data_IF_362146420464
#
_entry.id   IF_362146420464
#
_cell.length_a   1.000
_cell.length_b   1.000
_cell.length_c   1.000
_cell.angle_alpha   90.00
_cell.angle_beta   90.00
_cell.angle_gamma   90.00
#
_symmetry.space_group_name_H-M   'P 1'
#
loop_
_entity.id
_entity.type
_entity.pdbx_description
1 polymer ?
#
# COMPACT_ATOMS: atom_id res chain seq x y z
N UNK A 1 16.33 -0.82 -12.34
CA UNK A 1 15.65 0.04 -11.68
C UNK A 1 14.97 -0.63 -10.68
N UNK A 2 15.81 0.32 -9.34
CA UNK A 2 14.76 -0.15 -8.16
C UNK A 2 13.18 0.96 -8.33
N UNK A 3 12.16 0.04 -8.17
CA UNK A 3 10.89 0.47 -7.60
C UNK A 3 10.44 1.52 -7.07
N UNK A 4 10.22 2.42 -7.29
CA UNK A 4 9.90 3.20 -5.73
C UNK A 4 8.55 3.23 -5.36
N UNK A 5 8.40 2.86 -4.34
CA UNK A 5 6.80 2.29 -3.52
C UNK A 5 6.36 3.36 -2.93
N UNK A 6 5.21 3.48 -2.83
CA UNK A 6 4.71 4.38 -1.97
C UNK A 6 3.59 3.43 -1.19
N UNK A 7 3.99 3.37 0.34
CA UNK A 7 3.25 2.58 0.88
C UNK A 7 2.01 3.51 1.86
N UNK A 8 0.73 2.99 1.72
CA UNK A 8 -0.64 3.66 2.63
C UNK A 8 -0.98 2.36 3.06
N UNK A 9 -0.78 2.86 4.62
CA UNK A 9 -1.24 2.37 5.77
C UNK A 9 -2.60 2.65 6.21
N UNK A 10 -3.36 1.74 6.17
CA UNK A 10 -5.16 2.21 6.46
C UNK A 10 -5.22 3.17 5.18
N UNK A 11 -5.94 3.17 4.33
CA UNK A 11 -5.50 3.86 2.88
C UNK A 11 -7.34 4.92 3.03
N UNK A 12 -7.24 6.10 3.00
CA UNK A 12 -8.60 6.86 3.92
C UNK A 12 -9.73 6.90 3.47
N UNK A 13 -10.92 6.60 3.39
CA UNK A 13 -12.05 7.08 2.61
C UNK A 13 -12.17 8.35 1.85
N UNK A 14 -11.36 9.48 2.44
CA UNK A 14 -11.57 10.39 2.68
C UNK A 14 -10.40 11.26 1.32
N UNK A 15 -9.39 11.53 2.08
CA UNK A 15 -8.10 11.76 1.16
C UNK A 15 -7.11 10.59 0.47
N UNK A 16 -7.54 9.27 0.67
CA UNK A 16 -6.67 7.85 0.21
C UNK A 16 -6.41 7.99 -0.80
N UNK A 17 -7.51 8.46 -1.84
CA UNK A 17 -7.48 8.57 -3.31
C UNK A 17 -6.88 9.65 -3.46
N UNK A 18 -6.57 10.84 -3.34
CA UNK A 18 -5.82 12.32 -3.98
C UNK A 18 -4.34 11.41 -3.76
N UNK A 19 -3.83 10.91 -3.06
CA UNK A 19 -2.23 10.48 -2.56
C UNK A 19 -2.11 9.14 -3.60
N UNK A 20 -2.65 8.08 -3.93
CA UNK A 20 -2.92 7.29 -4.82
C UNK A 20 -2.13 7.90 -6.04
N UNK A 21 -3.26 8.84 -6.93
CA UNK A 21 -3.05 9.87 -7.91
C UNK A 21 -2.04 10.78 -7.87
N UNK A 22 -1.63 10.96 -6.73
CA UNK A 22 -0.34 11.54 -6.75
C UNK A 22 0.78 10.92 -7.07
N UNK A 23 0.73 9.36 -6.10
CA UNK A 23 1.80 8.92 -6.59
C UNK A 23 1.63 8.06 -7.65
N UNK A 24 0.53 8.17 -8.86
CA UNK A 24 1.54 7.43 -9.92
C UNK A 24 1.22 8.15 -10.81
N UNK A 25 1.38 9.73 -10.68
CA UNK A 25 1.89 11.25 -11.23
C UNK A 25 3.27 11.26 -11.20
N UNK A 26 4.08 10.91 -10.26
CA UNK A 26 5.02 10.78 -9.68
C UNK A 26 5.60 9.38 -10.18
N UNK A 27 5.02 8.64 -11.12
CA UNK A 27 6.00 7.58 -10.99
C UNK A 27 6.17 6.59 -9.94
N UNK A 28 5.62 6.72 -9.31
CA UNK A 28 5.46 5.71 -7.78
C UNK A 28 4.39 4.86 -8.00
N UNK A 29 4.89 3.51 -7.15
CA UNK A 29 4.06 2.52 -6.69
C UNK A 29 3.11 2.74 -5.79
N UNK A 30 1.89 2.51 -5.92
CA UNK A 30 0.87 2.88 -4.68
C UNK A 30 0.68 1.35 -3.85
N UNK A 31 1.17 0.78 -2.55
CA UNK A 31 0.98 -0.39 -2.18
C UNK A 31 0.02 0.46 -1.12
N UNK A 32 -0.77 -0.25 -0.83
CA UNK A 32 -2.32 -0.23 0.50
C UNK A 32 -1.92 -1.23 1.03
N UNK A 33 -0.90 -0.99 2.35
CA UNK A 33 -2.22 -1.47 3.66
C UNK A 33 -3.43 -1.76 4.06
N UNK A 34 -3.51 -2.85 4.55
CA UNK A 34 -5.46 -2.47 5.35
C UNK A 34 -6.05 -3.84 5.98
N UNK A 35 -6.40 -3.90 6.89
CA UNK A 35 -6.81 -5.48 7.58
C UNK A 35 -8.03 -5.36 6.54
N UNK A 36 -8.62 -4.78 6.31
CA UNK A 36 -10.13 -4.66 4.94
C UNK A 36 -9.71 -3.93 3.54
N UNK A 37 -8.98 -4.48 2.67
CA UNK A 37 -8.86 -3.68 1.32
C UNK A 37 -10.29 -3.48 0.74
N UNK A 38 -11.23 -4.57 0.87
CA UNK A 38 -12.55 -4.42 0.18
C UNK A 38 -13.63 -3.22 0.69
N UNK A 39 -13.17 -2.48 1.44
CA UNK A 39 -14.08 -1.42 2.03
C UNK A 39 -13.69 -0.35 1.18
N UNK A 40 -12.45 -0.30 0.35
CA UNK A 40 -11.94 0.75 -0.45
C UNK A 40 -12.02 0.13 -2.05
N UNK A 41 -13.08 0.62 -2.37
CA UNK A 41 -13.60 0.57 -4.10
C UNK A 41 -12.63 1.16 -5.43
N UNK A 42 -11.97 2.22 -5.12
CA UNK A 42 -11.08 3.03 -5.37
C UNK A 42 -10.06 1.79 -5.40
N UNK A 43 -9.56 1.36 -4.77
CA UNK A 43 -7.98 0.86 -5.12
C UNK A 43 -8.12 -0.17 -6.06
N UNK A 44 -9.37 -0.81 -6.41
CA UNK A 44 -9.66 -1.94 -7.55
C UNK A 44 -9.39 -1.29 -8.49
N UNK A 45 -10.37 0.41 -8.49
CA UNK A 45 -10.77 1.18 -9.99
C UNK A 45 -9.21 1.77 -10.06
N UNK A 46 -8.19 1.82 -9.37
CA UNK A 46 -7.24 2.80 -9.61
C UNK A 46 -6.06 1.62 -9.81
N UNK A 47 -6.06 -0.11 -10.18
CA UNK A 47 -5.51 -1.16 -9.59
C UNK A 47 -4.37 -0.63 -8.90
N UNK A 48 -4.48 -0.18 -7.93
CA UNK A 48 -3.26 -0.33 -6.91
C UNK A 48 -3.58 -1.75 -6.47
N UNK A 49 -1.79 -1.92 -5.95
CA UNK A 49 -1.65 -3.45 -5.12
C UNK A 49 -2.41 -3.18 -3.76
N UNK A 50 -3.21 -4.29 -2.93
CA UNK A 50 -3.64 -4.11 -1.71
C UNK A 50 -3.09 -5.16 -0.76
N UNK A 51 -2.31 -5.10 -0.32
CA UNK A 51 -1.82 -6.09 0.80
C UNK A 51 -2.91 -6.34 2.26
N UNK A 52 -3.68 -7.44 2.39
CA UNK A 52 -4.23 -7.64 3.54
C UNK A 52 -2.97 -7.82 4.73
N UNK A 53 -2.97 -7.01 5.44
CA UNK A 53 -2.26 -7.09 7.01
C UNK A 53 -3.10 -6.63 8.12
N UNK A 54 -2.74 -7.31 9.48
CA UNK A 54 -3.31 -6.69 10.50
C UNK A 54 -2.47 -5.09 10.76
N UNK A 55 -3.21 -4.17 10.59
CA UNK A 55 -2.83 -2.49 10.87
C UNK A 55 -2.65 -2.52 12.04
N UNK A 56 -3.33 -3.03 12.96
CA UNK A 56 -2.65 -2.99 14.63
C UNK A 56 -1.58 -3.75 15.16
N UNK A 57 -1.14 -4.38 14.55
CA UNK A 57 0.36 -5.34 14.71
C UNK A 57 1.41 -4.24 13.77
N UNK A 58 2.12 -3.79 14.53
CA UNK A 58 3.46 -3.17 14.11
C UNK A 58 4.13 -4.47 13.28
N UNK A 59 4.81 -5.21 13.84
CA UNK A 59 5.59 -6.00 13.55
C UNK A 59 5.08 -6.90 12.03
N UNK A 60 3.85 -7.24 11.65
CA UNK A 60 2.87 -7.51 10.46
C UNK A 60 3.58 -5.85 10.06
N UNK A 61 3.11 -5.30 9.79
CA UNK A 61 3.71 -4.03 8.65
C UNK A 61 4.78 -3.76 9.02
N UNK A 62 6.00 -4.12 9.13
CA UNK A 62 7.36 -4.51 9.10
C UNK A 62 7.85 -5.59 8.34
N UNK A 63 6.91 -6.79 8.54
CA UNK A 63 7.60 -7.93 7.68
C UNK A 63 7.22 -7.31 5.70
N UNK A 64 5.92 -6.69 5.85
CA UNK A 64 5.30 -6.14 4.28
C UNK A 64 6.16 -5.09 4.18
N UNK A 65 6.32 -4.50 4.82
CA UNK A 65 7.43 -3.43 3.83
C UNK A 65 9.04 -3.20 4.05
N UNK A 66 9.66 -4.46 4.82
CA UNK A 66 10.98 -4.72 4.77
C UNK A 66 11.43 -6.54 4.59
N UNK A 67 10.46 -7.14 3.47
CA UNK A 67 11.17 -8.69 3.49
C UNK A 67 12.28 -8.32 3.71
N UNK A 68 12.75 -9.95 4.94
CA UNK A 68 14.46 -9.88 5.14
C UNK A 68 15.32 -10.42 3.65
N UNK A 69 16.45 -9.66 3.21
CA UNK A 69 16.60 -9.89 1.99
C UNK A 69 16.87 -11.41 2.07
N UNK A 70 16.29 -12.51 0.89
CA UNK A 70 16.47 -13.87 0.60
C UNK A 70 18.45 -13.97 1.30
N UNK A 71 18.64 -14.30 2.07
CA UNK A 71 20.27 -14.70 2.09
C UNK A 71 20.29 -15.78 1.01
N UNK A 72 20.88 -15.57 0.03
CA UNK A 72 21.63 -16.25 -1.19
C UNK A 72 22.81 -17.13 -0.51
#
# INVERSE_FOLDING_TARGET
MARRALILVEATRSNGLLYIQAAQRLSLHPIALSADPVQYDYLEAEGVEAIRVDTDDLDALIRECSPAPCHL
#
